data_IF_999053920621
#
_entry.id   IF_999053920621
#
_cell.length_a   1.000
_cell.length_b   1.000
_cell.length_c   1.000
_cell.angle_alpha   90.00
_cell.angle_beta   90.00
_cell.angle_gamma   90.00
#
_symmetry.space_group_name_H-M   'P 1'
#
loop_
_entity.id
_entity.type
_entity.pdbx_description
1 polymer ?
#
# COMPACT_ATOMS: atom_id res chain seq x y z
N UNK A 1 -26.90 1.30 7.01
CA UNK A 1 -26.53 1.98 6.18
C UNK A 1 -24.80 2.11 6.60
N UNK A 2 -24.86 2.63 7.87
CA UNK A 2 -22.96 3.00 7.51
C UNK A 2 -22.55 1.86 7.79
N UNK A 3 -23.39 0.39 8.46
CA UNK A 3 -22.68 -1.17 8.58
C UNK A 3 -22.26 -1.32 7.11
N UNK A 4 -22.90 -1.25 6.69
CA UNK A 4 -23.55 -1.60 4.82
C UNK A 4 -22.16 -1.04 3.90
N UNK A 5 -21.84 -0.02 4.16
CA UNK A 5 -20.93 0.92 3.81
C UNK A 5 -19.39 0.48 4.31
N UNK A 6 -19.37 0.35 5.49
CA UNK A 6 -18.02 -0.27 5.86
C UNK A 6 -17.86 -2.03 5.34
N UNK A 7 -18.94 -2.67 5.08
CA UNK A 7 -18.69 -4.05 4.99
C UNK A 7 -19.15 -4.44 2.86
N UNK A 8 -18.73 -3.42 2.15
CA UNK A 8 -19.01 -2.85 1.11
C UNK A 8 -17.45 -3.03 0.47
N UNK A 9 -16.83 -4.08 0.01
CA UNK A 9 -15.54 -4.34 -0.56
C UNK A 9 -14.88 -3.12 -1.32
N UNK A 10 -13.95 -2.51 -1.25
CA UNK A 10 -13.29 -1.45 -1.97
C UNK A 10 -13.06 -2.58 -3.09
N UNK A 11 -13.60 -2.19 -4.80
CA UNK A 11 -12.90 -2.73 -5.79
C UNK A 11 -12.90 -1.35 -6.97
N UNK A 12 -11.80 -1.57 -7.59
CA UNK A 12 -11.71 -0.85 -8.70
C UNK A 12 -13.38 -1.05 -10.04
N UNK A 13 -14.09 0.34 -10.11
CA UNK A 13 -15.16 0.36 -10.73
C UNK A 13 -14.84 0.51 -11.97
N UNK A 14 -13.44 -0.05 -12.71
CA UNK A 14 -13.64 0.20 -14.33
C UNK A 14 -13.99 -1.41 -14.74
N UNK A 15 -14.17 -2.23 -14.00
CA UNK A 15 -14.58 -4.02 -14.63
C UNK A 15 -16.12 -4.02 -14.36
N UNK A 16 -17.26 -4.33 -15.41
CA UNK A 16 -18.01 -4.28 -15.23
C UNK A 16 -17.99 -5.89 -14.35
N UNK A 17 -19.62 -5.99 -13.33
CA UNK A 17 -19.85 -6.64 -12.39
C UNK A 17 -20.17 -8.31 -13.30
N UNK A 18 -19.39 -9.28 -12.99
CA UNK A 18 -19.78 -10.43 -13.17
C UNK A 18 -21.08 -11.19 -12.41
N UNK A 19 -22.25 -11.73 -12.89
CA UNK A 19 -23.06 -12.16 -12.10
C UNK A 19 -23.51 -11.17 -11.09
N UNK A 20 -23.91 -10.24 -11.31
CA UNK A 20 -24.29 -8.73 -9.82
C UNK A 20 -23.28 -9.39 -9.14
N UNK A 21 -21.75 -9.48 -8.96
CA UNK A 21 -20.85 -9.73 -7.72
C UNK A 21 -19.93 -8.96 -8.36
N UNK A 22 -19.47 -7.92 -7.96
CA UNK A 22 -17.69 -7.60 -7.63
C UNK A 22 -16.93 -8.62 -8.38
N UNK A 23 -15.73 -8.31 -9.30
CA UNK A 23 -15.38 -9.08 -10.21
C UNK A 23 -14.20 -9.11 -9.74
N UNK A 24 -13.60 -7.92 -8.72
CA UNK A 24 -11.80 -7.67 -8.53
C UNK A 24 -11.97 -7.20 -7.32
N UNK A 25 -11.75 -7.53 -6.29
CA UNK A 25 -11.39 -6.61 -5.21
C UNK A 25 -10.17 -6.03 -5.06
N UNK A 26 -9.69 -4.98 -4.34
CA UNK A 26 -8.85 -4.01 -4.14
C UNK A 26 -7.66 -4.92 -3.59
N UNK A 27 -7.97 -5.19 -2.62
CA UNK A 27 -7.07 -6.44 -1.75
C UNK A 27 -6.26 -7.51 -2.48
N UNK A 28 -7.25 -8.31 -3.35
CA UNK A 28 -6.53 -9.36 -4.15
C UNK A 28 -5.23 -8.72 -4.39
N UNK A 29 -5.46 -7.16 -5.58
CA UNK A 29 -4.05 -6.53 -5.84
C UNK A 29 -3.24 -6.16 -4.78
N UNK A 30 -3.29 -5.57 -4.02
CA UNK A 30 -2.43 -4.57 -3.04
C UNK A 30 -2.18 -5.34 -1.45
N UNK A 31 -2.91 -6.45 -1.24
CA UNK A 31 -2.80 -7.25 0.02
C UNK A 31 -3.29 -6.80 1.22
N UNK A 32 -3.69 -7.49 2.04
CA UNK A 32 -4.37 -7.19 3.23
C UNK A 32 -4.03 -5.68 3.59
N UNK A 33 -4.72 -4.49 3.87
CA UNK A 33 -5.14 -3.29 3.92
C UNK A 33 -4.21 -2.87 5.56
N UNK A 34 -4.41 -3.85 6.52
CA UNK A 34 -3.23 -3.66 7.39
C UNK A 34 -1.94 -4.01 7.24
N UNK A 35 -1.50 -4.64 6.35
CA UNK A 35 -0.30 -5.02 5.69
C UNK A 35 0.38 -3.54 5.28
N UNK A 36 -0.74 -3.22 4.34
CA UNK A 36 -0.44 -1.78 3.36
C UNK A 36 -0.10 -0.55 3.88
N UNK A 37 -1.13 -0.64 5.09
CA UNK A 37 -1.43 0.72 5.97
C UNK A 37 -0.57 0.89 7.04
N UNK A 38 0.35 -0.34 7.65
CA UNK A 38 1.71 -0.66 8.10
C UNK A 38 2.81 -0.11 7.30
N UNK A 39 3.03 -0.27 6.55
CA UNK A 39 3.84 -0.14 5.57
C UNK A 39 4.00 0.89 5.18
N UNK A 40 3.10 1.88 4.72
CA UNK A 40 2.43 3.12 4.61
C UNK A 40 3.22 3.77 5.91
N UNK A 41 2.47 3.63 6.90
CA UNK A 41 3.15 4.53 7.96
C UNK A 41 4.52 4.59 8.39
N UNK A 42 5.05 3.45 8.80
CA UNK A 42 6.69 3.63 8.99
C UNK A 42 7.40 3.94 7.92
N UNK A 43 6.98 3.40 6.73
CA UNK A 43 7.92 4.41 5.16
C UNK A 43 7.63 6.02 5.45
N UNK A 44 6.48 6.36 5.63
CA UNK A 44 6.55 7.84 5.53
C UNK A 44 6.82 8.75 6.76
N UNK A 45 5.85 8.00 8.03
CA UNK A 45 5.81 8.73 8.85
C UNK A 45 7.25 8.73 9.96
N UNK A 46 7.53 7.26 9.59
CA UNK A 46 8.78 6.92 10.38
C UNK A 46 10.86 7.07 9.70
N UNK A 47 9.87 7.05 8.26
CA UNK A 47 11.43 6.81 7.35
C UNK A 47 12.09 6.06 7.51
N UNK A 48 11.30 4.58 7.88
CA UNK A 48 11.93 3.40 8.09
C UNK A 48 12.53 2.69 6.65
N UNK A 49 13.65 2.19 6.40
CA UNK A 49 14.18 1.73 5.41
C UNK A 49 13.02 0.09 5.30
N UNK A 50 13.26 -0.35 4.29
CA UNK A 50 12.50 -1.92 4.09
C UNK A 50 12.85 -2.87 4.58
N UNK A 51 14.10 -3.07 5.07
CA UNK A 51 14.55 -4.15 5.91
C UNK A 51 14.09 -3.57 7.32
N UNK A 52 14.17 -2.49 7.70
CA UNK A 52 13.58 -2.57 9.27
C UNK A 52 11.66 -2.62 9.24
N UNK A 53 11.43 -2.09 8.31
CA UNK A 53 10.13 -2.34 7.89
C UNK A 53 9.47 -3.97 7.86
N UNK A 54 10.83 -4.69 7.30
CA UNK A 54 9.92 -6.20 7.08
C UNK A 54 9.99 -6.67 8.69
N UNK A 55 11.27 -6.70 9.19
CA UNK A 55 11.91 -7.15 11.02
C UNK A 55 10.83 -6.58 11.65
N UNK A 56 10.17 -5.38 11.76
CA UNK A 56 9.36 -4.67 12.89
C UNK A 56 7.70 -5.79 12.08
N UNK A 57 7.42 -5.90 10.75
CA UNK A 57 6.18 -6.45 10.95
C UNK A 57 6.16 -7.62 10.75
N UNK A 58 6.81 -8.62 10.88
CA UNK A 58 7.16 -10.01 11.71
C UNK A 58 6.87 -9.91 12.69
N UNK A 59 7.44 -9.07 13.54
CA UNK A 59 6.96 -9.45 15.06
C UNK A 59 6.02 -9.08 15.60
N UNK A 60 5.55 -7.58 14.50
CA UNK A 60 3.80 -7.52 15.26
C UNK A 60 2.59 -8.36 14.43
N UNK A 61 2.68 -8.84 13.39
CA UNK A 61 1.73 -10.02 13.04
C UNK A 61 2.38 -11.25 13.23
N UNK A 62 3.25 -11.97 14.28
CA UNK A 62 3.90 -13.00 14.52
C UNK A 62 2.11 -13.81 14.78
N UNK A 63 2.10 -15.26 14.39
CA UNK A 63 0.84 -15.92 14.15
C UNK A 63 -0.54 -15.32 13.46
N UNK A 64 -0.21 -13.91 12.66
CA UNK A 64 -1.40 -13.03 11.90
C UNK A 64 -1.19 -13.92 10.17
N UNK A 65 0.30 -13.50 9.69
CA UNK A 65 0.93 -13.51 8.84
C UNK A 65 2.30 -14.20 8.63
N UNK A 66 2.46 -15.36 7.49
CA UNK A 66 3.38 -15.66 7.33
C UNK A 66 4.90 -15.30 7.30
N UNK A 67 6.26 -15.00 7.50
CA UNK A 67 6.94 -13.78 7.08
C UNK A 67 7.29 -14.04 5.59
N UNK A 68 7.13 -15.09 4.97
CA UNK A 68 6.93 -15.23 3.50
C UNK A 68 5.95 -14.54 2.58
N UNK A 69 4.70 -14.50 3.35
CA UNK A 69 3.77 -13.60 2.73
C UNK A 69 3.88 -11.68 3.51
N UNK A 70 4.54 -11.74 4.71
CA UNK A 70 4.55 -10.02 4.44
C UNK A 70 5.70 -9.44 3.80
N UNK A 71 6.59 -10.98 2.96
CA UNK A 71 7.67 -10.54 2.41
C UNK A 71 7.03 -10.25 0.62
N UNK A 72 5.67 -10.47 0.14
CA UNK A 72 5.67 -10.62 -0.89
C UNK A 72 4.78 -9.24 -1.06
N UNK A 73 3.80 -9.22 -0.02
CA UNK A 73 2.84 -7.96 0.35
C UNK A 73 3.80 -6.54 0.14
N UNK A 74 5.22 -6.67 1.18
CA UNK A 74 6.12 -5.70 1.02
C UNK A 74 6.77 -5.12 -0.38
N UNK A 75 7.24 -6.68 -0.95
CA UNK A 75 7.86 -6.27 -1.94
C UNK A 75 7.04 -5.73 -3.64
N UNK A 76 5.38 -6.06 -3.46
CA UNK A 76 4.48 -5.72 -4.11
C UNK A 76 3.76 -4.13 -3.41
N UNK A 77 4.39 -3.77 -2.58
CA UNK A 77 3.96 -2.08 -1.75
C UNK A 77 5.00 -1.17 -2.49
N UNK A 78 6.59 -1.65 -2.19
CA UNK A 78 7.85 -0.78 -2.82
C UNK A 78 6.93 -0.49 -4.39
N UNK A 79 7.31 -1.50 -5.29
CA UNK A 79 7.03 -1.71 -6.31
C UNK A 79 5.85 -0.48 -6.53
N UNK A 80 4.92 -0.73 -6.35
CA UNK A 80 3.31 0.18 -6.86
C UNK A 80 3.66 1.18 -6.56
N UNK A 81 3.96 1.38 -5.40
CA UNK A 81 4.46 2.60 -4.33
C UNK A 81 4.84 3.72 -5.79
N UNK A 82 5.90 3.43 -5.47
CA UNK A 82 7.21 4.44 -6.56
C UNK A 82 6.33 4.09 -8.32
N UNK A 83 5.77 2.91 -8.85
CA UNK A 83 5.53 3.45 -10.53
C UNK A 83 4.31 3.47 -10.24
N UNK A 84 3.35 3.90 -9.49
CA UNK A 84 1.76 4.44 -9.17
C UNK A 84 2.11 5.70 -8.72
N UNK A 85 3.28 6.22 -8.85
CA UNK A 85 3.17 8.13 -7.99
C UNK A 85 2.95 8.77 -9.30
N UNK A 86 2.58 8.69 -10.26
CA UNK A 86 2.39 9.79 -11.56
C UNK A 86 0.80 9.70 -11.69
N UNK A 87 -0.12 8.74 -10.80
CA UNK A 87 -1.37 8.66 -10.50
C UNK A 87 -1.59 9.48 -9.48
N UNK A 88 -1.31 9.61 -8.18
CA UNK A 88 -1.43 10.37 -6.96
C UNK A 88 -0.89 11.98 -7.67
N UNK A 89 -0.44 12.32 -8.37
CA UNK A 89 0.51 13.48 -9.22
C UNK A 89 -0.93 14.34 -9.84
N UNK A 90 -1.49 13.16 -10.58
CA UNK A 90 -2.95 13.58 -11.37
C UNK A 90 -4.31 14.26 -10.57
N UNK A 91 -4.20 13.18 -9.15
CA UNK A 91 -5.66 13.38 -8.13
C UNK A 91 -5.52 14.76 -7.85
N UNK A 92 -6.98 15.06 -7.76
CA UNK A 92 -7.17 16.63 -6.97
C UNK A 92 -6.76 16.58 -5.55
N UNK A 93 -7.25 17.54 -4.91
CA UNK A 93 -6.67 17.53 -3.58
C UNK A 93 -7.93 17.07 -2.61
N UNK A 94 -7.46 16.35 -1.60
CA UNK A 94 -8.43 15.62 -0.76
C UNK A 94 -8.12 16.08 0.83
N UNK A 95 -8.85 15.63 1.35
CA UNK A 95 -8.71 16.04 3.05
C UNK A 95 -7.56 14.97 3.75
N UNK A 96 -6.72 15.47 4.55
CA UNK A 96 -5.85 14.63 5.62
C UNK A 96 -6.69 14.36 6.37
N UNK A 97 -7.24 13.13 6.15
CA UNK A 97 -7.70 12.32 7.70
C UNK A 97 -7.01 11.84 8.69
N UNK A 98 -5.19 11.13 8.79
CA UNK A 98 -4.79 11.04 9.38
C UNK A 98 -3.53 11.73 9.65
N UNK A 99 -2.50 10.99 10.42
CA UNK A 99 -1.37 11.68 10.44
C UNK A 99 -0.65 11.15 9.41
N UNK A 100 -0.56 10.95 7.81
CA UNK A 100 0.00 10.39 6.75
C UNK A 100 -0.79 10.61 6.07
N UNK A 101 -0.29 11.71 5.25
CA UNK A 101 -0.83 11.68 3.63
C UNK A 101 -0.03 11.75 2.83
N UNK A 102 -0.48 10.80 1.15
CA UNK A 102 0.34 10.47 0.05
C UNK A 102 -0.41 11.41 -0.49
N UNK A 103 -0.37 12.70 -0.58
CA UNK A 103 -0.89 14.26 -1.60
C UNK A 103 0.53 14.39 -1.84
N UNK A 104 1.10 14.68 -3.40
CA UNK A 104 2.24 15.25 -3.64
C UNK A 104 2.21 16.97 -3.64
N UNK A 105 1.08 17.39 -3.27
CA UNK A 105 1.02 18.66 -3.32
C UNK A 105 1.18 19.22 -1.06
N UNK A 106 0.84 17.59 -0.69
CA UNK A 106 0.98 17.86 0.92
C UNK A 106 1.97 16.92 1.37
N UNK A 107 2.18 16.08 2.01
CA UNK A 107 3.09 15.22 2.77
C UNK A 107 4.37 14.55 1.95
N UNK A 108 3.75 14.16 1.10
CA UNK A 108 4.39 13.41 -0.30
C UNK A 108 4.45 14.43 -1.26
N UNK A 109 5.82 15.07 -1.37
CA UNK A 109 6.17 15.94 -2.27
C UNK A 109 7.69 14.76 -3.30
N UNK A 110 7.22 14.06 -4.19
CA UNK A 110 7.67 13.09 -4.98
C UNK A 110 7.57 13.18 -6.53
N UNK A 111 8.71 13.29 -7.14
CA UNK A 111 8.89 13.38 -8.73
C UNK A 111 7.48 11.93 -9.45
N UNK A 112 6.47 11.98 -10.30
CA UNK A 112 6.18 11.29 -10.96
C UNK A 112 6.67 9.87 -11.07
N UNK A 113 7.80 10.15 -11.44
CA UNK A 113 8.79 9.19 -12.15
C UNK A 113 10.40 8.55 -11.48
N UNK A 114 9.86 9.03 -9.94
CA UNK A 114 10.95 8.49 -9.40
C UNK A 114 11.84 6.91 -9.25
N UNK A 115 12.78 6.95 -9.17
CA UNK A 115 13.23 5.20 -9.17
C UNK A 115 12.70 4.41 -8.46
N UNK A 116 12.63 3.23 -8.53
CA UNK A 116 12.37 2.09 -6.81
C UNK A 116 13.44 1.50 -6.72
N UNK A 117 14.70 1.46 -8.02
CA UNK A 117 15.81 0.04 -7.24
C UNK A 117 16.24 0.37 -6.44
N UNK A 118 16.87 1.43 -5.86
CA UNK A 118 17.60 1.28 -4.21
C UNK A 118 16.73 0.80 -3.17
N UNK A 119 14.91 0.81 -3.61
CA UNK A 119 14.57 -0.08 -2.35
C UNK A 119 13.94 -1.64 -2.83
N UNK A 120 13.93 -1.96 -3.84
CA UNK A 120 13.71 -2.47 -4.49
C UNK A 120 15.01 -3.88 -4.07
N UNK A 121 16.07 -3.39 -4.41
CA UNK A 121 17.53 -4.14 -4.18
C UNK A 121 17.62 -4.43 -2.55
N UNK A 122 16.81 -3.54 -1.85
CA UNK A 122 17.10 -3.92 -0.51
C UNK A 122 16.21 -4.96 0.01
N UNK A 123 15.07 -4.85 -0.68
CA UNK A 123 14.01 -5.50 -0.91
C UNK A 123 14.36 -7.25 -1.13
N UNK A 124 14.83 -7.45 -2.32
CA UNK A 124 15.65 -8.38 -2.48
C UNK A 124 15.98 -9.14 -1.87
N UNK A 125 16.92 -8.70 -1.27
CA UNK A 125 17.89 -9.05 -0.31
C UNK A 125 17.55 -10.07 0.88
N UNK A 126 16.40 -9.73 1.43
CA UNK A 126 14.89 -10.09 2.38
C UNK A 126 14.54 -11.61 2.06
N UNK A 127 14.56 -12.19 1.39
CA UNK A 127 14.52 -13.36 0.73
C UNK A 127 15.29 -14.62 0.85
#
# INVERSE_FOLDING_TARGET
>A
VLYDILDTPVSPELLPPKDGKIAQKTEDLVGPYELHDFFLYYMLRAGYEPDKIFRIAVQTFDGVYDREVILKWLKNFYRRFFMQQFKRSCLPDGPKVGTVAVSPRGDLRMSSDSCVRIWMDQVEKLS
#
